data_IF_445851046940
#
_entry.id   IF_445851046940
#
_cell.length_a   1.000
_cell.length_b   1.000
_cell.length_c   1.000
_cell.angle_alpha   90.00
_cell.angle_beta   90.00
_cell.angle_gamma   90.00
#
_symmetry.space_group_name_H-M   'P 1'
#
loop_
_entity.id
_entity.type
_entity.pdbx_description
1 polymer ?
#
# COMPACT_ATOMS: atom_id res chain seq x y z
N UNK A 1 -70.07 -92.62 25.10
CA UNK A 1 -70.75 -91.10 25.36
C UNK A 1 -69.18 -90.72 26.10
N UNK A 2 -69.03 -89.68 25.93
CA UNK A 2 -67.66 -88.86 26.55
C UNK A 2 -66.83 -87.97 25.44
N UNK A 3 -66.41 -86.66 25.56
CA UNK A 3 -65.41 -85.86 24.56
C UNK A 3 -64.34 -86.08 25.66
N UNK A 4 -63.40 -85.29 24.46
CA UNK A 4 -62.11 -84.08 25.07
C UNK A 4 -61.40 -84.32 24.38
N UNK A 5 -61.24 -82.89 22.92
CA UNK A 5 -60.99 -81.83 23.26
C UNK A 5 -59.93 -81.50 24.26
N UNK A 6 -58.02 -81.39 22.80
CA UNK A 6 -57.17 -79.74 22.65
C UNK A 6 -56.56 -79.87 23.83
N UNK A 7 -54.97 -79.93 24.15
CA UNK A 7 -54.31 -78.85 23.82
C UNK A 7 -53.17 -79.13 23.05
N UNK A 8 -53.13 -78.55 22.22
CA UNK A 8 -51.78 -78.32 21.52
C UNK A 8 -50.89 -77.33 22.08
N UNK A 9 -49.60 -77.69 22.24
CA UNK A 9 -48.23 -76.47 22.48
C UNK A 9 -47.21 -77.23 22.30
N UNK A 10 -46.99 -77.10 20.84
CA UNK A 10 -45.27 -77.21 20.54
C UNK A 10 -44.79 -75.84 20.96
N UNK A 11 -43.35 -75.98 21.17
CA UNK A 11 -42.03 -75.80 20.99
C UNK A 11 -41.44 -75.86 22.12
N UNK A 12 -39.74 -76.92 20.97
CA UNK A 12 -38.77 -76.97 21.34
C UNK A 12 -38.00 -75.35 21.75
N UNK A 13 -37.68 -74.95 22.94
CA UNK A 13 -36.98 -73.10 22.85
C UNK A 13 -35.72 -73.77 24.13
N UNK A 14 -34.41 -73.89 23.59
CA UNK A 14 -33.72 -74.05 23.93
C UNK A 14 -33.29 -72.98 24.91
N UNK A 15 -33.58 -73.34 26.40
CA UNK A 15 -33.33 -72.26 27.63
C UNK A 15 -31.70 -72.25 27.48
N UNK A 16 -31.46 -71.14 27.04
CA UNK A 16 -30.19 -70.28 26.95
C UNK A 16 -30.17 -70.10 28.21
N UNK A 17 -29.33 -70.23 29.77
CA UNK A 17 -29.58 -70.24 30.72
C UNK A 17 -27.86 -68.64 30.54
N UNK A 18 -28.62 -67.92 30.75
CA UNK A 18 -27.65 -66.45 30.53
C UNK A 18 -27.82 -66.26 32.12
N UNK A 19 -26.40 -66.56 32.73
CA UNK A 19 -25.72 -66.16 33.94
C UNK A 19 -26.03 -64.67 34.07
N UNK A 20 -26.95 -63.96 34.65
CA UNK A 20 -27.05 -62.33 34.82
C UNK A 20 -26.50 -62.20 36.23
N UNK A 21 -25.16 -61.55 35.95
CA UNK A 21 -24.99 -61.22 37.08
C UNK A 21 -25.51 -59.70 37.83
N UNK A 22 -26.47 -59.88 38.16
CA UNK A 22 -27.13 -58.95 39.22
C UNK A 22 -26.64 -58.72 40.64
N UNK A 23 -25.56 -57.90 40.61
CA UNK A 23 -25.03 -57.44 41.91
C UNK A 23 -26.09 -56.45 42.02
N UNK A 24 -27.61 -56.11 43.15
CA UNK A 24 -27.60 -54.73 43.49
C UNK A 24 -27.76 -53.86 43.08
N UNK A 25 -28.75 -53.57 42.93
CA UNK A 25 -29.75 -52.06 42.84
C UNK A 25 -29.05 -51.08 41.96
N UNK A 26 -27.87 -51.13 40.65
CA UNK A 26 -28.49 -50.07 39.56
C UNK A 26 -27.40 -50.00 38.71
N UNK A 27 -26.60 -51.44 38.29
CA UNK A 27 -25.43 -51.72 37.13
C UNK A 27 -26.36 -52.47 36.45
N UNK A 28 -27.08 -52.30 35.86
CA UNK A 28 -27.55 -53.65 34.76
C UNK A 28 -27.21 -53.54 33.36
N UNK A 29 -26.19 -54.49 33.19
CA UNK A 29 -25.67 -55.14 31.47
C UNK A 29 -26.62 -55.95 30.74
N UNK A 30 -27.31 -55.10 29.96
CA UNK A 30 -28.54 -56.15 29.41
C UNK A 30 -27.85 -56.54 27.94
N UNK A 31 -28.10 -57.83 27.82
CA UNK A 31 -27.79 -57.98 26.10
C UNK A 31 -28.88 -59.02 25.81
N UNK A 32 -28.85 -58.32 24.51
CA UNK A 32 -30.32 -58.53 23.26
C UNK A 32 -29.87 -58.88 21.84
N UNK A 33 -29.58 -60.03 21.36
CA UNK A 33 -29.92 -60.10 20.21
C UNK A 33 -28.04 -59.50 19.73
N UNK A 34 -27.52 -59.64 20.56
CA UNK A 34 -25.61 -59.55 20.09
C UNK A 34 -25.18 -58.11 20.60
N UNK A 35 -26.47 -57.64 20.70
CA UNK A 35 -25.85 -56.01 21.36
C UNK A 35 -25.95 -55.88 22.84
N UNK A 36 -25.12 -55.04 23.47
CA UNK A 36 -24.60 -54.79 24.81
C UNK A 36 -25.12 -53.61 25.14
N UNK A 37 -26.06 -53.31 26.64
CA UNK A 37 -27.08 -51.85 26.90
C UNK A 37 -26.58 -52.05 28.48
N UNK A 38 -26.06 -50.88 28.32
CA UNK A 38 -25.53 -50.41 29.76
C UNK A 38 -26.69 -49.38 30.47
N UNK A 39 -27.57 -50.07 31.23
CA UNK A 39 -28.96 -49.54 31.93
C UNK A 39 -29.92 -49.37 30.71
N UNK A 40 -29.89 -49.75 29.59
CA UNK A 40 -31.14 -50.19 28.83
C UNK A 40 -31.15 -51.63 28.23
N UNK A 41 -32.86 -51.71 27.89
CA UNK A 41 -33.09 -52.89 27.88
C UNK A 41 -33.32 -53.17 26.24
N UNK A 42 -33.32 -52.30 25.77
CA UNK A 42 -33.22 -52.65 24.18
C UNK A 42 -32.55 -51.96 23.55
N UNK A 43 -31.12 -52.06 23.21
CA UNK A 43 -30.20 -51.83 22.69
C UNK A 43 -29.73 -51.10 21.23
N UNK A 44 -30.06 -50.18 20.78
CA UNK A 44 -29.86 -50.00 19.10
C UNK A 44 -28.96 -50.34 18.55
N UNK A 45 -27.62 -50.48 19.00
CA UNK A 45 -26.67 -50.57 18.58
C UNK A 45 -25.63 -51.24 19.33
N UNK A 46 -24.48 -52.22 18.73
CA UNK A 46 -23.73 -53.33 19.41
C UNK A 46 -23.38 -52.98 20.72
N UNK A 47 -23.31 -51.53 20.91
CA UNK A 47 -22.84 -50.90 22.39
C UNK A 47 -23.89 -49.70 22.64
N UNK A 48 -24.62 -50.02 23.60
CA UNK A 48 -26.13 -48.60 24.04
C UNK A 48 -25.81 -48.17 25.16
N UNK A 49 -25.36 -46.68 25.86
CA UNK A 49 -25.07 -46.55 26.98
C UNK A 49 -25.92 -45.01 27.02
N UNK A 50 -26.88 -45.36 27.30
CA UNK A 50 -27.81 -43.94 27.89
C UNK A 50 -27.50 -43.19 28.67
N UNK A 51 -27.50 -41.53 28.54
CA UNK A 51 -26.90 -40.68 29.82
C UNK A 51 -27.21 -41.02 31.18
N UNK A 52 -26.83 -40.92 31.97
CA UNK A 52 -26.74 -41.68 33.51
C UNK A 52 -27.15 -39.96 34.30
N UNK A 53 -28.10 -40.74 34.97
CA UNK A 53 -28.69 -39.76 35.90
C UNK A 53 -27.46 -38.66 36.94
N UNK A 54 -26.83 -39.10 36.98
CA UNK A 54 -25.45 -38.40 37.60
C UNK A 54 -24.54 -37.57 36.42
N UNK A 55 -23.64 -36.61 37.56
CA UNK A 55 -23.46 -35.32 36.77
C UNK A 55 -21.76 -35.34 36.00
N UNK A 56 -21.85 -36.59 36.05
CA UNK A 56 -20.27 -37.53 35.56
C UNK A 56 -20.53 -37.90 33.85
N UNK A 57 -22.06 -37.97 33.18
CA UNK A 57 -22.42 -38.19 32.07
C UNK A 57 -22.67 -39.62 32.01
N UNK A 58 -22.50 -39.85 30.66
CA UNK A 58 -22.77 -41.18 29.99
C UNK A 58 -21.32 -41.84 30.59
N UNK A 59 -20.26 -41.72 29.88
CA UNK A 59 -18.98 -42.39 30.12
C UNK A 59 -17.64 -41.80 31.24
N UNK A 60 -16.75 -41.85 31.49
CA UNK A 60 -15.07 -42.05 31.75
C UNK A 60 -14.40 -42.11 31.91
N UNK A 61 -13.53 -41.91 30.69
CA UNK A 61 -12.12 -42.64 30.48
C UNK A 61 -11.17 -41.82 31.47
N UNK A 62 -10.58 -42.73 32.47
CA UNK A 62 -9.96 -41.51 33.52
C UNK A 62 -8.16 -41.96 33.18
N UNK A 63 -7.53 -41.07 32.65
CA UNK A 63 -6.32 -41.33 32.74
C UNK A 63 -5.68 -40.57 34.33
N UNK A 64 -4.22 -40.75 34.15
CA UNK A 64 -3.41 -40.21 35.72
C UNK A 64 -4.04 -39.43 36.22
N UNK A 65 -4.52 -37.99 35.81
CA UNK A 65 -4.62 -36.60 36.19
C UNK A 65 -5.67 -35.66 35.59
N UNK A 66 -6.34 -36.42 34.58
CA UNK A 66 -7.13 -35.81 32.98
C UNK A 66 -8.81 -37.44 33.22
N UNK A 67 -9.76 -37.05 32.87
CA UNK A 67 -10.70 -37.34 32.27
C UNK A 67 -11.40 -36.90 31.04
N UNK A 68 -11.38 -38.00 30.32
CA UNK A 68 -12.73 -37.40 29.46
C UNK A 68 -13.54 -38.11 29.45
N UNK A 69 -14.50 -37.14 28.89
CA UNK A 69 -16.26 -37.84 29.27
C UNK A 69 -16.98 -37.30 27.89
N UNK A 70 -18.19 -38.16 27.91
CA UNK A 70 -19.25 -37.94 26.72
C UNK A 70 -20.63 -37.49 27.74
N UNK A 71 -21.29 -36.64 27.18
CA UNK A 71 -22.14 -35.65 28.15
C UNK A 71 -21.97 -35.59 29.45
N UNK A 72 -21.52 -34.42 29.86
CA UNK A 72 -20.58 -34.42 31.32
C UNK A 72 -21.36 -33.69 31.61
N UNK A 73 -22.06 -32.87 32.70
CA UNK A 73 -22.30 -32.10 33.27
C UNK A 73 -23.75 -31.79 33.10
N UNK A 74 -24.50 -30.99 32.76
CA UNK A 74 -26.36 -30.38 32.66
C UNK A 74 -26.17 -30.00 31.34
N UNK A 75 -24.82 -29.12 31.00
CA UNK A 75 -24.88 -29.06 29.09
C UNK A 75 -24.57 -30.20 28.38
N UNK A 76 -24.37 -31.09 28.71
CA UNK A 76 -24.21 -32.20 27.81
C UNK A 76 -23.04 -32.22 26.95
N UNK A 77 -21.70 -31.86 27.60
CA UNK A 77 -20.66 -31.23 27.08
C UNK A 77 -19.60 -32.72 26.97
N UNK A 78 -19.14 -32.88 25.51
CA UNK A 78 -18.05 -33.41 25.14
C UNK A 78 -16.55 -33.23 25.75
N UNK A 79 -15.94 -34.06 26.33
CA UNK A 79 -14.15 -33.33 26.25
C UNK A 79 -13.65 -34.88 25.93
N UNK A 80 -13.03 -34.43 25.13
CA UNK A 80 -11.81 -35.68 24.64
C UNK A 80 -10.09 -34.95 25.05
N UNK A 81 -9.83 -35.72 25.46
CA UNK A 81 -8.47 -34.94 26.29
C UNK A 81 -7.29 -35.97 26.55
N UNK A 82 -6.19 -35.61 26.96
CA UNK A 82 -4.74 -36.71 26.94
C UNK A 82 -5.38 -36.67 28.01
N UNK A 83 -4.68 -38.04 29.01
CA UNK A 83 -5.06 -38.82 30.63
C UNK A 83 -3.73 -37.79 31.49
N UNK A 84 -2.82 -36.74 30.77
CA UNK A 84 -1.88 -36.30 31.86
C UNK A 84 -1.79 -34.69 31.63
N UNK A 85 -1.29 -34.04 32.60
CA UNK A 85 -0.64 -32.73 31.82
C UNK A 85 0.32 -33.47 30.68
N UNK A 86 0.24 -32.26 29.89
CA UNK A 86 1.27 -32.37 28.26
C UNK A 86 1.16 -33.37 27.41
N UNK A 87 0.24 -34.62 27.87
CA UNK A 87 -0.42 -35.73 26.73
C UNK A 87 -1.19 -35.11 25.92
N UNK A 88 -0.68 -35.46 24.69
CA UNK A 88 -1.35 -35.10 23.28
C UNK A 88 -2.76 -35.87 23.10
N UNK A 89 -3.81 -35.33 22.39
CA UNK A 89 -4.92 -35.48 21.77
C UNK A 89 -4.68 -36.32 20.69
N UNK A 90 -4.28 -37.61 19.60
CA UNK A 90 -4.70 -37.47 18.03
C UNK A 90 -5.60 -37.41 18.04
N UNK A 91 -6.11 -36.98 16.65
CA UNK A 91 -7.48 -37.14 15.97
C UNK A 91 -6.69 -37.73 14.86
N UNK A 92 -7.30 -38.37 13.76
CA UNK A 92 -7.13 -39.09 13.38
C UNK A 92 -5.58 -39.17 12.57
N UNK A 93 -4.85 -39.91 13.25
CA UNK A 93 -3.38 -39.96 13.09
C UNK A 93 -2.34 -40.37 12.32
N UNK A 94 -3.40 -41.56 11.51
CA UNK A 94 -2.90 -42.14 9.89
C UNK A 94 -3.69 -42.01 9.04
N UNK A 95 -3.89 -40.72 8.63
CA UNK A 95 -4.75 -39.96 7.42
C UNK A 95 -5.58 -40.26 7.39
N UNK A 96 -6.37 -38.78 6.63
CA UNK A 96 -7.48 -38.77 6.15
C UNK A 96 -7.66 -36.95 6.90
N UNK A 97 -9.12 -36.43 6.95
CA UNK A 97 -9.21 -35.25 7.29
C UNK A 97 -10.31 -35.07 8.29
N UNK A 98 -9.83 -34.08 9.17
CA UNK A 98 -11.43 -33.56 10.49
C UNK A 98 -12.26 -32.88 9.69
N UNK A 99 -13.31 -32.91 9.87
CA UNK A 99 -14.18 -32.30 9.10
C UNK A 99 -15.06 -31.33 10.77
N UNK A 100 -14.76 -30.18 10.85
CA UNK A 100 -15.61 -29.55 11.61
C UNK A 100 -17.14 -28.87 11.39
N UNK A 101 -18.51 -29.28 11.54
CA UNK A 101 -19.24 -29.11 10.63
C UNK A 101 -19.81 -29.36 9.61
N UNK A 102 -18.74 -30.03 8.57
CA UNK A 102 -18.45 -30.60 7.36
C UNK A 102 -18.72 -32.61 7.85
N UNK A 103 -19.13 -33.22 6.87
CA UNK A 103 -19.39 -34.42 7.11
C UNK A 103 -18.29 -35.51 5.83
N UNK A 104 -18.07 -34.05 4.55
CA UNK A 104 -17.36 -34.54 3.60
C UNK A 104 -15.99 -33.72 3.84
N UNK A 105 -15.12 -33.78 4.83
CA UNK A 105 -13.72 -33.10 4.60
C UNK A 105 -12.81 -33.22 3.04
N UNK A 106 -12.65 -31.79 2.70
CA UNK A 106 -12.04 -31.86 1.34
C UNK A 106 -10.19 -31.44 1.58
N UNK A 107 -10.21 -31.26 2.90
CA UNK A 107 -8.73 -30.98 3.30
C UNK A 107 -8.84 -31.53 4.57
N UNK A 108 -7.27 -31.67 5.04
CA UNK A 108 -6.76 -32.18 6.99
C UNK A 108 -7.39 -31.42 7.74
N UNK A 109 -7.94 -30.48 7.57
CA UNK A 109 -8.78 -30.04 8.70
C UNK A 109 -9.78 -29.05 8.15
N UNK A 110 -10.94 -29.41 7.76
CA UNK A 110 -12.19 -28.31 6.83
C UNK A 110 -13.77 -28.48 7.90
N UNK A 111 -13.24 -26.87 7.93
CA UNK A 111 -13.72 -25.77 9.06
C UNK A 111 -15.61 -25.66 7.85
N UNK A 112 -16.79 -25.90 8.20
CA UNK A 112 -18.04 -25.41 7.41
C UNK A 112 -18.15 -23.39 8.44
N UNK A 113 -19.04 -22.60 7.75
CA UNK A 113 -19.17 -21.96 7.88
C UNK A 113 -20.07 -22.51 9.28
N UNK A 114 -19.74 -21.56 10.60
CA UNK A 114 -21.21 -21.71 11.42
C UNK A 114 -22.16 -20.67 11.86
N UNK A 115 -23.65 -21.18 11.90
CA UNK A 115 -24.67 -20.47 11.77
C UNK A 115 -24.88 -19.30 12.88
N UNK A 116 -23.35 -19.07 13.09
CA UNK A 116 -23.73 -18.01 14.49
C UNK A 116 -22.91 -16.50 13.91
N UNK A 117 -22.79 -15.50 14.22
CA UNK A 117 -22.09 -14.37 14.15
C UNK A 117 -20.39 -14.41 14.46
N UNK A 118 -20.52 -15.69 14.90
CA UNK A 118 -18.72 -15.23 15.19
C UNK A 118 -17.70 -16.15 14.44
N UNK A 119 -18.07 -16.46 12.82
CA UNK A 119 -16.87 -16.34 12.02
C UNK A 119 -16.90 -18.15 12.16
N UNK A 120 -16.10 -18.20 10.59
CA UNK A 120 -16.03 -19.96 10.45
C UNK A 120 -14.82 -20.63 11.25
N UNK A 121 -13.73 -19.40 11.49
CA UNK A 121 -12.82 -19.88 12.18
C UNK A 121 -11.79 -19.02 13.32
N UNK A 122 -11.88 -19.25 14.56
CA UNK A 122 -11.38 -18.04 15.57
C UNK A 122 -9.88 -18.45 16.06
N UNK A 123 -9.29 -17.84 16.29
CA UNK A 123 -8.16 -17.60 16.88
C UNK A 123 -7.51 -16.26 17.91
N UNK A 124 -8.11 -16.89 19.14
CA UNK A 124 -7.65 -15.95 20.14
C UNK A 124 -6.26 -15.36 20.45
N UNK A 125 -6.12 -14.50 20.72
CA UNK A 125 -4.99 -13.79 21.08
C UNK A 125 -4.90 -13.27 22.51
N UNK A 126 -4.33 -12.84 23.44
CA UNK A 126 -4.58 -12.38 24.46
C UNK A 126 -5.22 -11.06 24.61
N UNK A 127 -5.01 -10.04 23.44
CA UNK A 127 -6.39 -8.75 23.38
C UNK A 127 -7.13 -8.96 22.35
N UNK A 128 -6.88 -9.49 21.03
CA UNK A 128 -7.36 -9.65 19.76
C UNK A 128 -7.35 -10.77 19.37
N UNK A 129 -8.49 -11.37 18.49
CA UNK A 129 -8.93 -12.49 18.23
C UNK A 129 -8.89 -12.24 16.56
N UNK A 130 -8.05 -12.96 15.53
CA UNK A 130 -8.29 -13.25 14.04
C UNK A 130 -9.16 -14.41 13.75
N UNK A 131 -10.00 -13.50 12.58
CA UNK A 131 -11.48 -14.46 12.20
C UNK A 131 -11.40 -14.64 10.83
N UNK A 132 -11.62 -15.76 10.86
CA UNK A 132 -12.32 -16.18 9.27
C UNK A 132 -13.67 -16.21 8.51
N UNK A 133 -14.19 -15.79 8.02
CA UNK A 133 -15.57 -15.25 7.17
C UNK A 133 -16.26 -14.73 8.64
N UNK A 134 -15.80 -13.84 9.38
CA UNK A 134 -16.46 -13.43 10.58
C UNK A 134 -17.92 -12.28 10.07
N UNK A 135 -18.88 -12.47 10.51
CA UNK A 135 -20.34 -11.50 10.40
C UNK A 135 -21.05 -11.76 9.59
N UNK A 136 -22.19 -11.78 8.99
CA UNK A 136 -23.19 -11.78 7.88
C UNK A 136 -21.93 -11.99 6.54
N UNK A 137 -21.22 -10.80 6.74
CA UNK A 137 -20.50 -10.04 5.20
C UNK A 137 -19.23 -11.04 5.07
N UNK A 138 -18.82 -12.05 5.53
CA UNK A 138 -17.91 -12.73 5.86
C UNK A 138 -16.68 -12.26 5.73
N UNK A 139 -16.34 -11.54 6.51
CA UNK A 139 -14.86 -10.78 6.72
C UNK A 139 -13.60 -11.44 7.29
N UNK A 140 -12.61 -11.30 7.00
CA UNK A 140 -11.13 -12.54 7.29
C UNK A 140 -10.49 -11.11 7.87
N UNK A 141 -10.19 -11.28 9.15
CA UNK A 141 -9.19 -10.66 9.58
C UNK A 141 -8.00 -11.03 10.64
N UNK A 142 -6.59 -10.92 10.15
CA UNK A 142 -5.72 -10.87 10.09
C UNK A 142 -5.08 -10.01 10.95
N UNK A 143 -4.40 -10.38 12.46
CA UNK A 143 -4.32 -10.03 13.43
C UNK A 143 -3.26 -9.68 14.36
N UNK A 144 -2.53 -9.58 14.79
CA UNK A 144 -1.53 -9.73 15.94
C UNK A 144 -2.48 -9.95 17.57
N UNK A 145 -1.56 -10.92 18.06
CA UNK A 145 -2.60 -10.93 19.39
C UNK A 145 -2.38 -10.08 20.40
N UNK A 146 -1.25 -9.20 20.42
CA UNK A 146 -1.24 -7.83 21.56
C UNK A 146 -1.49 -6.50 20.56
N UNK A 147 -1.40 -5.56 21.73
CA UNK A 147 -1.23 -4.12 20.94
C UNK A 147 -0.17 -4.24 20.41
N UNK A 148 -0.10 -3.32 19.58
CA UNK A 148 1.20 -2.68 18.70
C UNK A 148 2.16 -4.39 18.12
N UNK A 149 1.20 -5.87 17.98
CA UNK A 149 1.93 -7.01 17.45
C UNK A 149 2.08 -6.62 15.95
N UNK A 150 2.76 -7.39 14.88
CA UNK A 150 3.47 -7.58 13.69
C UNK A 150 2.47 -8.43 13.22
N UNK A 151 2.41 -8.07 11.63
CA UNK A 151 1.41 -9.54 11.24
C UNK A 151 2.58 -9.26 10.03
N UNK A 152 3.54 -10.94 9.98
CA UNK A 152 4.19 -10.77 9.02
C UNK A 152 3.28 -12.10 8.03
N UNK A 153 3.06 -11.25 6.65
CA UNK A 153 2.81 -12.03 5.82
C UNK A 153 3.71 -12.57 4.68
N UNK A 154 4.33 -13.79 4.64
CA UNK A 154 5.37 -14.73 3.98
C UNK A 154 6.90 -13.74 4.92
N UNK A 155 7.06 -14.55 5.68
CA UNK A 155 8.32 -13.70 6.88
C UNK A 155 9.83 -14.54 6.29
N UNK A 156 9.80 -15.35 5.25
CA UNK A 156 11.13 -16.05 4.81
C UNK A 156 11.51 -15.56 3.91
N UNK A 157 11.31 -13.88 3.33
CA UNK A 157 12.31 -13.69 2.22
C UNK A 157 11.48 -13.64 0.61
N UNK A 158 10.07 -14.29 0.67
CA UNK A 158 8.98 -14.04 -0.05
C UNK A 158 8.37 -13.30 -0.87
N UNK A 159 8.27 -12.84 -1.98
CA UNK A 159 7.39 -12.21 -2.12
C UNK A 159 5.45 -12.21 -1.73
N UNK A 160 5.47 -10.69 -1.71
CA UNK A 160 3.55 -10.73 -1.43
C UNK A 160 2.74 -10.20 -2.53
N UNK A 161 1.92 -10.85 -3.05
CA UNK A 161 1.37 -10.69 -4.24
C UNK A 161 -0.03 -10.49 -4.06
N UNK A 162 -0.44 -9.13 -4.52
CA UNK A 162 -1.86 -9.13 -4.05
C UNK A 162 -2.69 -9.16 -6.01
N UNK A 163 -3.82 -9.84 -5.31
CA UNK A 163 -3.55 -9.90 -7.22
C UNK A 163 -3.22 -10.53 -8.48
N UNK A 164 -1.99 -11.57 -7.83
CA UNK A 164 -0.63 -11.63 -8.53
C UNK A 164 -0.34 -12.93 -8.12
N UNK A 165 -0.26 -14.40 -8.61
CA UNK A 165 0.13 -15.67 -8.20
C UNK A 165 1.54 -15.58 -8.51
N UNK A 166 2.62 -15.09 -8.82
CA UNK A 166 3.59 -14.99 -9.55
C UNK A 166 4.37 -13.45 -9.19
N UNK A 167 4.35 -13.07 -8.24
CA UNK A 167 5.21 -11.92 -8.06
C UNK A 167 6.57 -11.76 -7.88
N UNK A 168 7.14 -11.02 -8.59
CA UNK A 168 8.71 -10.58 -9.14
C UNK A 168 8.84 -9.79 -8.10
N UNK A 169 8.76 -8.91 -7.33
CA UNK A 169 9.26 -8.11 -6.35
C UNK A 169 8.51 -8.05 -5.02
N UNK A 170 9.00 -7.82 -4.00
CA UNK A 170 8.57 -8.32 -2.44
C UNK A 170 7.66 -7.73 -2.38
N UNK A 171 6.40 -6.62 -3.04
CA UNK A 171 5.41 -6.49 -2.89
C UNK A 171 4.68 -6.08 -4.64
N UNK A 172 4.14 -7.16 -5.03
CA UNK A 172 3.79 -6.62 -6.21
C UNK A 172 1.92 -7.19 -6.42
N UNK A 173 1.45 -5.98 -7.09
CA UNK A 173 0.38 -5.54 -6.68
C UNK A 173 -0.17 -5.71 -8.51
N UNK A 174 -0.88 -6.10 -8.88
CA UNK A 174 -1.54 -6.26 -9.94
C UNK A 174 -2.54 -5.37 -10.13
N UNK A 175 -3.49 -4.60 -11.47
CA UNK A 175 -4.51 -3.72 -11.45
C UNK A 175 -6.19 -3.80 -10.79
N UNK A 176 -6.39 -3.07 -10.15
CA UNK A 176 -7.85 -3.85 -9.68
C UNK A 176 -8.52 -3.69 -11.07
N UNK A 177 -9.81 -4.39 -11.01
CA UNK A 177 -10.95 -4.27 -11.86
C UNK A 177 -11.66 -3.15 -11.86
N UNK A 178 -11.71 -2.42 -11.29
CA UNK A 178 -12.81 -1.09 -10.58
C UNK A 178 -11.54 0.52 -10.69
N UNK A 179 -12.59 1.14 -11.50
CA UNK A 179 -12.39 2.86 -11.53
C UNK A 179 -11.30 3.04 -10.31
N UNK A 180 -11.17 2.66 -9.35
CA UNK A 180 -10.05 3.15 -7.64
C UNK A 180 -8.90 2.47 -8.11
N UNK A 181 -8.08 1.80 -9.19
CA UNK A 181 -7.13 1.45 -9.65
C UNK A 181 -6.08 0.72 -9.13
N UNK A 182 -4.39 0.27 -8.42
CA UNK A 182 -4.17 -0.57 -8.17
C UNK A 182 -4.05 0.49 -6.88
N UNK A 183 -4.01 1.41 -6.32
CA UNK A 183 -3.58 1.82 -4.87
C UNK A 183 -4.07 3.14 -5.29
N UNK A 184 -4.59 3.26 -3.39
CA UNK A 184 -5.33 4.42 -3.19
C UNK A 184 -4.88 5.21 -2.21
N UNK A 185 -4.52 6.23 -1.94
CA UNK A 185 -4.21 6.41 -0.48
C UNK A 185 -4.77 7.86 -0.56
N UNK A 186 -5.85 8.03 0.63
CA UNK A 186 -6.64 8.70 0.83
C UNK A 186 -6.53 9.93 1.70
N UNK A 187 -6.40 10.91 1.16
CA UNK A 187 -6.48 12.77 2.38
C UNK A 187 -7.82 12.97 2.57
N UNK A 188 -8.12 13.95 3.35
CA UNK A 188 -9.63 14.43 3.98
C UNK A 188 -10.26 14.44 2.57
N UNK A 189 -10.24 15.48 1.46
CA UNK A 189 -11.04 15.62 0.55
C UNK A 189 -10.31 14.73 -0.86
N UNK A 190 -8.96 14.43 -1.10
CA UNK A 190 -8.40 14.41 -2.61
C UNK A 190 -7.60 12.91 -2.21
N UNK A 191 -7.44 12.25 -2.74
CA UNK A 191 -6.83 11.07 -2.82
C UNK A 191 -5.55 10.45 -4.01
N UNK A 192 -4.94 10.38 -4.10
CA UNK A 192 -3.41 9.83 -4.50
C UNK A 192 -3.92 8.55 -5.03
N UNK A 193 -3.77 8.34 -6.54
CA UNK A 193 -3.68 7.09 -7.01
C UNK A 193 -2.79 6.21 -8.19
N UNK A 194 -2.63 5.26 -8.16
CA UNK A 194 -1.82 4.74 -9.03
C UNK A 194 -2.64 3.75 -10.07
N UNK A 195 -2.14 4.08 -11.07
CA UNK A 195 -3.22 2.93 -12.16
C UNK A 195 -4.84 3.29 -12.22
N UNK A 196 -5.12 4.86 -11.76
CA UNK A 196 -6.60 5.58 -11.62
C UNK A 196 -7.07 5.35 -13.19
N UNK A 197 -8.50 5.20 -13.08
CA UNK A 197 -9.49 4.89 -14.14
C UNK A 197 -9.06 3.63 -15.63
N UNK A 198 -9.70 4.17 -16.30
CA UNK A 198 -9.47 2.73 -17.55
C UNK A 198 -7.73 3.55 -18.34
N UNK A 199 -7.80 4.49 -18.35
CA UNK A 199 -6.48 4.97 -18.59
C UNK A 199 -5.10 4.85 -17.54
N UNK A 200 -5.38 4.45 -16.67
CA UNK A 200 -4.19 4.19 -15.46
C UNK A 200 -3.36 5.40 -15.27
N UNK A 201 -4.23 6.70 -14.72
CA UNK A 201 -3.57 7.74 -14.78
C UNK A 201 -2.96 7.60 -13.06
N UNK A 202 -1.70 8.23 -12.96
CA UNK A 202 -1.24 7.99 -11.93
C UNK A 202 -1.57 9.60 -10.94
N UNK A 203 -1.70 9.52 -9.91
CA UNK A 203 -2.33 11.04 -9.41
C UNK A 203 -1.54 11.38 -7.66
N UNK A 204 -0.17 11.62 -7.81
CA UNK A 204 0.77 12.46 -6.73
C UNK A 204 0.11 14.32 -6.40
N UNK A 205 -1.35 14.26 -4.99
CA UNK A 205 -1.67 14.84 -4.56
C UNK A 205 -1.63 14.88 -3.21
N UNK A 206 -1.73 16.39 -2.61
CA UNK A 206 -1.86 16.60 -1.30
C UNK A 206 -3.67 16.59 -1.26
N UNK A 207 -4.01 16.15 0.10
CA UNK A 207 -5.33 15.85 0.79
C UNK A 207 -6.09 16.94 0.61
N UNK A 208 -6.10 18.41 0.94
CA UNK A 208 -6.84 19.28 0.65
C UNK A 208 -6.63 19.60 -0.82
N UNK A 209 -7.32 21.14 -0.78
CA UNK A 209 -7.26 21.98 -1.79
C UNK A 209 -5.65 22.59 -1.92
N UNK A 210 -5.81 23.03 -1.20
CA UNK A 210 -4.21 23.86 -0.54
C UNK A 210 -3.35 22.91 -0.26
N UNK A 211 -3.44 21.71 -0.33
CA UNK A 211 -2.05 21.04 0.49
C UNK A 211 -0.93 21.08 -0.76
N UNK A 212 -0.20 21.15 -0.33
CA UNK A 212 1.46 20.93 -1.70
C UNK A 212 2.02 19.68 -1.40
N UNK A 213 2.78 19.30 -2.95
CA UNK A 213 3.22 18.23 -3.37
C UNK A 213 4.74 18.20 -2.69
N UNK A 214 5.22 18.07 -1.49
CA UNK A 214 6.67 18.27 -1.48
C UNK A 214 7.37 16.77 -1.80
N UNK A 215 8.25 17.34 -2.73
CA UNK A 215 9.37 16.76 -3.62
C UNK A 215 10.75 17.03 -2.89
N UNK A 216 11.50 15.73 -2.35
CA UNK A 216 12.80 15.83 -1.62
C UNK A 216 12.98 17.13 -0.33
N UNK A 217 11.74 17.40 0.20
CA UNK A 217 11.65 18.32 1.68
C UNK A 217 13.07 18.81 1.81
N UNK A 218 13.91 17.61 2.51
CA UNK A 218 14.96 17.68 2.94
C UNK A 218 16.38 18.36 2.18
N UNK A 219 15.55 19.19 0.94
CA UNK A 219 16.50 20.14 -0.12
C UNK A 219 17.32 19.04 -0.94
N UNK A 220 17.07 17.98 -1.14
CA UNK A 220 18.27 17.35 -2.23
C UNK A 220 17.23 17.84 -3.73
N UNK A 221 18.22 17.80 -4.84
CA UNK A 221 17.76 18.04 -5.88
C UNK A 221 16.95 17.17 -7.01
N UNK A 222 16.08 17.76 -7.66
CA UNK A 222 15.07 17.24 -8.81
C UNK A 222 15.72 17.31 -10.21
N UNK A 223 16.37 15.81 -10.31
CA UNK A 223 16.26 15.85 -12.08
C UNK A 223 15.58 15.38 -12.49
N UNK A 224 14.85 16.09 -13.98
CA UNK A 224 14.03 15.85 -14.74
C UNK A 224 14.39 14.99 -15.95
N UNK A 225 14.73 14.26 -16.42
CA UNK A 225 14.87 13.40 -17.54
C UNK A 225 17.11 13.36 -17.49
N UNK A 226 17.24 13.23 -16.42
CA UNK A 226 18.68 13.45 -16.10
C UNK A 226 19.21 13.22 -14.49
N UNK A 227 20.17 12.52 -14.01
CA UNK A 227 20.93 12.21 -13.15
C UNK A 227 21.69 13.04 -12.36
N UNK A 228 22.66 14.02 -13.37
CA UNK A 228 23.41 14.91 -13.29
C UNK A 228 22.45 15.92 -13.08
N UNK A 229 22.57 16.83 -11.75
CA UNK A 229 21.40 18.05 -11.72
C UNK A 229 22.96 19.14 -11.58
N UNK A 230 23.70 18.90 -11.90
CA UNK A 230 24.96 20.13 -11.53
C UNK A 230 25.20 21.12 -10.80
N UNK A 231 24.46 20.48 -9.21
CA UNK A 231 24.25 21.05 -8.07
C UNK A 231 23.17 22.15 -8.32
N UNK A 232 22.26 21.92 -8.91
CA UNK A 232 20.82 23.20 -9.01
C UNK A 232 20.15 22.23 -8.93
N UNK A 233 19.28 23.27 -7.78
CA UNK A 233 17.93 22.39 -6.88
C UNK A 233 16.99 21.80 -8.21
N UNK A 234 16.99 22.07 -9.16
CA UNK A 234 16.06 21.82 -10.63
C UNK A 234 16.84 21.69 -11.35
N UNK A 235 16.86 20.53 -12.23
CA UNK A 235 17.61 20.27 -13.73
C UNK A 235 16.62 19.72 -14.53
N UNK A 236 16.92 19.99 -15.81
CA UNK A 236 15.70 19.35 -16.94
C UNK A 236 16.81 19.40 -18.12
N UNK A 237 16.70 18.32 -18.07
CA UNK A 237 17.19 17.74 -19.75
C UNK A 237 16.69 17.97 -20.63
N UNK A 238 15.88 18.95 -21.10
CA UNK A 238 14.64 19.10 -22.06
C UNK A 238 14.72 20.66 -22.25
N UNK A 239 13.33 20.92 -22.70
CA UNK A 239 12.59 22.53 -22.62
C UNK A 239 11.60 22.35 -21.53
N UNK A 240 11.59 23.88 -21.07
CA UNK A 240 10.67 24.15 -20.01
C UNK A 240 9.75 25.24 -20.77
N UNK A 241 8.10 24.90 -20.93
CA UNK A 241 7.70 25.38 -20.84
C UNK A 241 6.18 26.28 -19.82
N UNK A 242 6.72 27.84 -19.69
CA UNK A 242 6.38 28.41 -18.64
C UNK A 242 5.15 29.41 -19.25
N UNK A 243 4.08 30.07 -18.72
CA UNK A 243 4.04 31.52 -18.69
C UNK A 243 5.36 32.60 -18.37
N UNK A 244 5.22 32.61 -17.26
CA UNK A 244 6.34 33.59 -16.95
C UNK A 244 7.24 33.08 -16.08
N UNK A 245 8.71 33.22 -16.11
CA UNK A 245 9.53 33.21 -14.72
C UNK A 245 9.88 34.25 -14.35
N UNK A 246 9.92 34.64 -12.79
CA UNK A 246 10.40 35.25 -12.06
C UNK A 246 11.73 35.07 -12.07
N UNK A 247 12.84 35.67 -12.58
CA UNK A 247 14.47 35.14 -11.45
C UNK A 247 14.81 36.45 -10.80
N UNK A 248 15.28 36.37 -9.60
CA UNK A 248 15.63 37.45 -8.74
C UNK A 248 17.48 37.59 -9.03
N UNK A 249 17.60 38.62 -10.02
CA UNK A 249 19.14 38.23 -10.68
C UNK A 249 19.39 39.59 -9.42
N UNK A 250 20.82 39.43 -9.42
CA UNK A 250 21.75 40.38 -8.53
C UNK A 250 23.23 40.19 -9.12
N UNK A 251 23.57 41.21 -9.55
CA UNK A 251 23.09 42.89 -9.54
C UNK A 251 21.91 43.08 -10.67
N UNK A 252 21.18 43.75 -10.86
CA UNK A 252 20.65 44.98 -11.53
C UNK A 252 21.47 46.01 -12.65
N UNK A 253 21.64 46.62 -13.30
CA UNK A 253 22.63 47.05 -13.99
C UNK A 253 21.85 48.63 -13.70
N UNK A 254 21.74 49.12 -12.45
CA UNK A 254 21.62 50.69 -12.49
C UNK A 254 22.98 51.59 -12.37
N UNK A 255 23.43 51.36 -13.22
CA UNK A 255 24.82 52.56 -12.83
C UNK A 255 25.49 53.52 -14.34
N UNK A 256 24.89 52.96 -15.66
CA UNK A 256 25.19 53.01 -16.62
C UNK A 256 25.23 54.71 -17.24
N UNK A 257 23.94 55.03 -16.20
CA UNK A 257 23.57 56.54 -16.17
C UNK A 257 24.36 57.71 -15.60
N UNK A 258 24.87 56.72 -14.54
CA UNK A 258 25.19 57.86 -13.25
C UNK A 258 26.59 58.73 -13.83
N UNK A 259 26.77 59.62 -13.22
CA UNK A 259 27.73 60.91 -14.33
C UNK A 259 29.40 60.33 -14.28
N UNK A 260 29.39 59.31 -12.85
CA UNK A 260 31.02 58.76 -12.71
C UNK A 260 31.11 57.37 -13.71
N UNK A 261 30.24 57.24 -14.86
CA UNK A 261 30.42 55.67 -15.70
C UNK A 261 31.36 56.01 -16.95
N UNK A 262 32.05 55.22 -16.75
CA UNK A 262 33.27 55.08 -17.51
C UNK A 262 32.73 54.64 -18.78
N UNK A 263 32.27 55.69 -19.76
CA UNK A 263 31.78 54.86 -20.90
C UNK A 263 32.86 54.58 -22.27
N UNK A 264 32.79 53.59 -22.64
CA UNK A 264 33.78 53.26 -23.66
C UNK A 264 33.64 53.79 -24.93
N UNK A 265 35.13 54.53 -24.93
CA UNK A 265 34.78 55.19 -26.52
C UNK A 265 34.59 54.16 -27.89
N UNK A 266 33.69 54.41 -28.41
CA UNK A 266 33.38 53.60 -29.86
C UNK A 266 34.69 53.05 -30.88
N UNK A 267 35.26 53.68 -30.69
CA UNK A 267 36.50 53.08 -31.48
C UNK A 267 37.37 51.78 -30.74
N UNK A 268 37.53 52.04 -29.43
CA UNK A 268 37.71 51.02 -28.33
C UNK A 268 36.88 50.09 -28.54
N UNK A 269 35.34 50.07 -28.43
CA UNK A 269 34.73 48.82 -28.91
C UNK A 269 35.32 48.35 -30.18
N UNK A 270 34.98 48.89 -31.11
CA UNK A 270 35.14 48.56 -32.48
C UNK A 270 36.33 47.60 -32.26
N UNK A 271 37.34 48.09 -31.58
CA UNK A 271 38.51 47.39 -31.61
C UNK A 271 38.57 46.15 -31.17
N UNK A 272 37.59 46.16 -29.62
CA UNK A 272 37.16 45.03 -29.14
C UNK A 272 36.54 43.73 -29.86
N UNK A 273 35.38 44.21 -30.62
CA UNK A 273 34.74 43.18 -31.22
C UNK A 273 35.77 42.84 -32.77
N UNK A 274 36.81 43.61 -33.15
CA UNK A 274 37.53 42.90 -34.22
C UNK A 274 38.78 42.02 -33.79
N UNK A 275 39.13 42.35 -32.58
CA UNK A 275 40.02 41.41 -32.05
C UNK A 275 39.34 40.36 -31.09
N UNK A 276 37.92 40.50 -30.71
CA UNK A 276 37.36 39.03 -29.92
C UNK A 276 36.10 38.68 -30.49
N UNK A 277 35.13 39.31 -31.13
CA UNK A 277 34.57 38.52 -31.87
C UNK A 277 33.47 38.49 -31.90
N UNK A 278 33.18 39.68 -30.22
CA UNK A 278 31.53 39.97 -29.22
C UNK A 278 31.72 41.14 -28.88
N UNK A 279 30.75 41.83 -28.24
CA UNK A 279 30.72 42.66 -27.31
C UNK A 279 31.24 42.56 -25.93
N UNK A 280 32.18 43.43 -25.62
CA UNK A 280 32.50 43.69 -24.24
C UNK A 280 31.74 43.11 -23.03
N UNK A 281 32.01 42.43 -22.78
CA UNK A 281 31.33 41.92 -21.25
C UNK A 281 30.31 40.57 -21.39
N UNK A 282 29.84 40.56 -22.55
CA UNK A 282 28.78 39.50 -23.27
C UNK A 282 29.94 38.36 -23.28
N UNK A 283 29.37 37.01 -22.39
CA UNK A 283 30.11 35.86 -22.82
C UNK A 283 30.55 35.19 -24.26
N UNK A 284 31.49 34.90 -24.46
CA UNK A 284 31.73 33.80 -25.40
C UNK A 284 30.90 32.76 -25.99
N UNK A 285 30.93 32.32 -27.32
CA UNK A 285 29.94 31.20 -27.59
C UNK A 285 30.74 29.68 -27.21
N UNK A 286 31.95 29.61 -26.92
CA UNK A 286 32.80 28.73 -26.25
C UNK A 286 32.49 28.39 -24.01
N UNK A 287 32.10 29.69 -23.83
CA UNK A 287 31.09 29.43 -22.22
C UNK A 287 30.10 29.52 -22.42
N UNK A 288 29.24 29.43 -23.53
CA UNK A 288 27.97 29.31 -23.80
C UNK A 288 27.50 28.05 -23.73
N UNK A 289 28.38 27.51 -24.21
CA UNK A 289 28.16 25.60 -24.69
C UNK A 289 28.53 25.14 -23.48
N UNK A 290 29.34 25.48 -23.21
CA UNK A 290 30.11 24.27 -21.69
C UNK A 290 29.65 25.16 -20.87
N UNK A 291 28.96 25.76 -20.43
CA UNK A 291 28.36 26.28 -18.86
C UNK A 291 26.55 26.49 -18.88
N UNK A 292 26.10 27.02 -20.28
CA UNK A 292 24.79 27.40 -20.86
C UNK A 292 24.83 29.06 -20.05
N UNK A 293 23.56 29.54 -20.22
CA UNK A 293 23.45 30.83 -19.65
C UNK A 293 22.51 30.98 -18.53
N UNK A 294 22.90 32.11 -17.57
CA UNK A 294 22.46 32.34 -16.55
C UNK A 294 20.98 34.23 -17.29
N UNK A 295 19.67 33.00 -17.20
CA UNK A 295 18.74 34.14 -17.93
C UNK A 295 18.87 35.03 -17.27
N UNK A 296 18.74 35.28 -15.99
CA UNK A 296 18.67 36.75 -15.24
C UNK A 296 20.32 37.26 -15.46
N UNK A 297 21.24 36.88 -15.14
CA UNK A 297 22.71 37.48 -15.59
C UNK A 297 23.01 37.86 -17.29
N UNK A 298 22.11 37.37 -18.06
CA UNK A 298 22.20 37.85 -19.36
C UNK A 298 20.97 38.49 -19.45
N UNK A 299 19.91 38.61 -19.34
CA UNK A 299 19.08 39.87 -19.05
C UNK A 299 19.59 41.07 -18.92
N UNK A 300 20.51 41.05 -17.65
CA UNK A 300 21.36 42.45 -16.58
C UNK A 300 22.01 42.66 -17.92
N UNK A 301 23.10 41.66 -18.61
CA UNK A 301 24.21 42.34 -19.11
C UNK A 301 23.34 42.71 -20.34
N UNK A 302 22.02 42.64 -20.95
CA UNK A 302 21.76 43.01 -22.41
C UNK A 302 21.24 44.08 -22.07
N UNK A 303 20.63 44.81 -21.00
CA UNK A 303 20.06 45.89 -20.58
C UNK A 303 20.99 46.85 -20.39
N UNK A 304 22.05 46.21 -19.67
CA UNK A 304 23.45 47.33 -19.58
C UNK A 304 23.84 47.54 -21.21
N UNK A 305 23.59 46.77 -22.05
CA UNK A 305 24.29 47.47 -23.28
C UNK A 305 23.41 48.39 -24.38
N UNK A 306 21.81 48.11 -23.66
CA UNK A 306 20.85 49.00 -24.52
C UNK A 306 21.04 50.32 -23.73
N UNK A 307 21.55 50.80 -22.51
CA UNK A 307 21.81 51.55 -21.76
C UNK A 307 23.37 51.98 -22.38
N UNK A 308 24.28 51.61 -22.89
CA UNK A 308 25.40 52.38 -23.27
C UNK A 308 25.15 52.43 -25.00
N UNK A 309 24.24 51.87 -25.71
CA UNK A 309 24.07 52.16 -27.16
C UNK A 309 23.22 53.55 -27.10
N UNK A 310 22.09 53.90 -25.52
CA UNK A 310 21.23 54.69 -25.31
C UNK A 310 22.25 56.36 -25.84
N UNK A 311 23.47 56.06 -24.73
CA UNK A 311 24.36 56.99 -24.31
C UNK A 311 25.17 57.74 -25.66
N UNK A 312 25.69 56.32 -26.48
CA UNK A 312 26.13 56.35 -27.82
C UNK A 312 25.48 57.98 -28.82
N UNK A 313 24.28 57.09 -28.49
CA UNK A 313 23.18 57.59 -29.41
C UNK A 313 22.43 58.92 -29.20
N UNK A 314 22.68 59.50 -27.80
CA UNK A 314 22.55 60.89 -27.16
C UNK A 314 23.92 61.63 -28.00
N UNK A 315 25.16 61.30 -27.35
CA UNK A 315 26.24 61.68 -27.82
C UNK A 315 26.44 61.93 -29.41
N UNK A 316 25.71 61.37 -30.36
CA UNK A 316 25.84 61.46 -31.94
C UNK A 316 24.79 62.51 -32.35
N UNK A 317 23.70 62.14 -31.51
CA UNK A 317 22.94 63.33 -31.76
C UNK A 317 23.53 64.39 -31.28
N UNK A 318 24.28 64.83 -30.31
CA UNK A 318 24.84 66.41 -29.92
C UNK A 318 25.93 66.70 -31.05
N UNK A 319 26.36 65.71 -32.07
CA UNK A 319 27.33 65.98 -32.40
C UNK A 319 26.83 66.15 -34.16
N UNK A 320 25.90 65.57 -34.27
CA UNK A 320 24.98 65.85 -35.02
C UNK A 320 24.59 67.03 -35.29
N UNK A 321 24.16 67.50 -33.95
CA UNK A 321 23.61 68.98 -34.22
C UNK A 321 24.40 70.25 -33.85
N UNK A 322 25.41 69.94 -33.63
CA UNK A 322 26.77 71.03 -33.54
C UNK A 322 27.39 71.20 -35.23
N UNK A 323 27.33 69.96 -35.81
CA UNK A 323 27.72 69.99 -37.25
C UNK A 323 26.73 70.55 -38.09
N UNK A 324 25.23 70.44 -37.64
CA UNK A 324 24.16 71.45 -38.39
C UNK A 324 24.24 73.01 -38.36
N UNK A 325 24.68 72.98 -36.75
CA UNK A 325 24.79 74.43 -36.67
C UNK A 325 26.39 75.10 -37.18
N UNK A 326 27.66 74.42 -37.09
CA UNK A 326 28.35 74.70 -38.18
C UNK A 326 28.40 74.72 -39.55
N UNK A 327 27.22 73.82 -39.96
CA UNK A 327 26.98 73.72 -41.85
C UNK A 327 26.26 75.20 -42.23
N UNK A 328 25.35 75.69 -40.94
CA UNK A 328 24.73 76.76 -41.01
C UNK A 328 25.23 77.93 -41.65
N UNK A 329 26.65 78.52 -40.12
CA UNK A 329 27.18 79.38 -40.16
C UNK A 329 28.56 79.43 -41.18
N UNK A 330 29.40 78.40 -42.20
CA UNK A 330 30.13 78.35 -42.84
C UNK A 330 28.87 79.37 -44.18
N UNK A 331 27.69 77.90 -44.55
CA UNK A 331 26.84 78.75 -45.33
C UNK A 331 26.78 80.32 -45.46
N UNK A 332 26.57 80.71 -44.21
CA UNK A 332 25.99 82.27 -44.00
C UNK A 332 27.73 83.03 -44.52
N UNK A 333 28.62 82.78 -44.08
CA UNK A 333 29.92 83.39 -44.37
C UNK A 333 29.93 83.37 -46.01
N UNK A 334 30.18 82.07 -46.38
CA UNK A 334 29.84 81.61 -48.17
C UNK A 334 29.00 82.62 -48.97
N UNK A 335 28.11 83.05 -48.65
CA UNK A 335 26.74 84.00 -49.12
C UNK A 335 27.21 85.54 -49.10
N UNK A 336 27.52 85.97 -47.70
CA UNK A 336 28.17 87.12 -47.82
C UNK A 336 29.61 87.14 -48.75
N UNK A 337 30.45 86.22 -48.38
CA UNK A 337 31.70 86.60 -49.55
C UNK A 337 31.33 86.43 -50.69
N UNK A 338 30.22 85.70 -51.29
CA UNK A 338 29.48 85.90 -52.64
C UNK A 338 29.08 87.16 -53.18
N UNK A 339 29.32 88.17 -51.87
CA UNK A 339 28.26 89.48 -52.42
C UNK A 339 29.20 90.36 -52.44
N UNK A 340 30.42 90.15 -52.46
CA UNK A 340 31.48 90.85 -51.97
C UNK A 340 32.20 90.87 -53.53
N UNK A 341 31.88 89.94 -54.28
CA UNK A 341 32.69 89.64 -55.82
C UNK A 341 31.50 89.81 -56.44
#
# INVERSE_FOLDING_TARGET
MKKIILSIVTLLSAIGLHAQHNYDNQNTIYSLNGNVGVRITSPGATLDVPRGNAGGGTAMFRGTNRISHFNFSTNEDTYIRGGKVNSNVFLNDNGGNVGVRNTNPQATIDVSRGNAGGGTAMFRGTNRTSHFSYSIDEHTYIRGGKLNSNVFLNDNGGNVGIRNTSPIATLDVSRGNAGGGTAMFRGTNRTSHFSYSTDEHTYIRGGKSNSSVFLNDNGGNVGIGTTNTRGYKLAVNGKIRAKEIVVEASPWPDFVFKSNYNLLPLKEVAKHIKTKGHLPNIPTENEVHQNGISLGTMNAKLLQKIEELTLYTIQQEDQLNSLQEALKTVQAELKDLKKQH
#
